data_IF_427303628911
#
_entry.id   IF_427303628911
#
_cell.length_a   1.000
_cell.length_b   1.000
_cell.length_c   1.000
_cell.angle_alpha   90.00
_cell.angle_beta   90.00
_cell.angle_gamma   90.00
#
_symmetry.space_group_name_H-M   'P 1'
#
loop_
_entity.id
_entity.type
_entity.pdbx_description
1 polymer ?
#
# COMPACT_ATOMS: atom_id res chain seq x y z
N UNK A 1 10.90 9.47 4.53
CA UNK A 1 10.06 8.47 3.38
C UNK A 1 8.48 8.72 4.52
N UNK A 2 9.37 7.15 5.45
CA UNK A 2 7.51 6.81 5.54
C UNK A 2 7.10 8.13 6.63
N UNK A 3 7.04 8.81 7.37
CA UNK A 3 7.27 9.67 8.24
C UNK A 3 6.12 10.98 6.89
N UNK A 4 6.69 11.00 5.70
CA UNK A 4 6.04 11.81 4.98
C UNK A 4 4.74 11.29 4.89
N UNK A 5 4.49 9.86 4.16
CA UNK A 5 3.80 9.04 3.60
C UNK A 5 2.43 8.86 4.89
N UNK A 6 2.69 8.68 6.23
CA UNK A 6 2.05 9.11 7.30
C UNK A 6 1.59 10.27 7.31
N UNK A 7 2.19 11.45 7.27
CA UNK A 7 1.74 12.96 7.38
C UNK A 7 1.08 13.14 5.90
N UNK A 8 1.13 12.50 4.54
CA UNK A 8 0.45 12.83 3.47
C UNK A 8 -1.17 12.28 4.17
N UNK A 9 -1.32 10.55 4.37
CA UNK A 9 -2.56 10.32 4.88
C UNK A 9 -3.03 10.94 6.17
N UNK A 10 -2.23 11.20 6.82
CA UNK A 10 -3.10 11.99 8.15
C UNK A 10 -4.28 13.24 7.38
N UNK A 11 -3.02 14.27 6.37
CA UNK A 11 -3.78 15.21 6.04
C UNK A 11 -4.99 15.18 5.24
N UNK A 12 -5.17 13.49 3.97
CA UNK A 12 -5.96 13.29 3.49
C UNK A 12 -7.42 12.97 3.96
N UNK A 13 -7.35 12.28 5.46
CA UNK A 13 -8.24 11.91 6.32
C UNK A 13 -8.31 13.11 7.19
N UNK A 14 -8.10 13.85 7.38
CA UNK A 14 -8.38 14.94 8.34
C UNK A 14 -9.48 15.39 8.50
N UNK A 15 -10.34 15.32 7.39
CA UNK A 15 -11.59 15.90 7.28
C UNK A 15 -12.38 14.67 7.47
N UNK A 16 -13.53 14.19 8.36
CA UNK A 16 -14.17 13.55 8.61
C UNK A 16 -15.06 12.74 7.26
N UNK A 17 -15.76 14.42 6.85
CA UNK A 17 -16.55 13.74 5.38
C UNK A 17 -15.89 13.13 4.81
N UNK A 18 -14.89 13.85 4.44
CA UNK A 18 -14.22 13.24 2.59
C UNK A 18 -13.63 12.23 3.38
N UNK A 19 -13.05 11.73 4.70
CA UNK A 19 -12.72 10.41 5.45
C UNK A 19 -13.69 9.26 4.82
N UNK A 20 -14.83 9.45 5.28
CA UNK A 20 -15.53 8.09 4.99
C UNK A 20 -16.30 8.15 2.92
N UNK A 21 -15.85 8.97 2.36
CA UNK A 21 -15.77 8.96 1.15
C UNK A 21 -14.67 8.35 0.50
N UNK A 22 -13.83 7.84 1.14
CA UNK A 22 -12.14 7.34 0.74
C UNK A 22 -12.38 5.93 1.23
N UNK A 23 -12.77 6.28 2.64
CA UNK A 23 -12.57 5.08 3.27
C UNK A 23 -13.79 3.81 3.31
N UNK A 24 -13.55 2.22 2.77
CA UNK A 24 -14.60 1.40 2.63
C UNK A 24 -14.87 0.87 4.47
N UNK A 25 -16.32 0.36 4.09
CA UNK A 25 -16.47 0.08 5.42
C UNK A 25 -15.90 -1.59 5.69
N UNK A 26 -15.41 -1.70 6.97
CA UNK A 26 -14.77 -3.22 6.99
C UNK A 26 -15.84 -4.28 7.04
N UNK A 27 -15.94 -5.18 6.43
CA UNK A 27 -17.22 -5.72 5.99
C UNK A 27 -17.01 -7.75 6.87
N UNK A 28 -15.79 -7.82 7.70
CA UNK A 28 -15.78 -8.45 8.41
C UNK A 28 -14.47 -8.83 9.55
N UNK A 29 -15.18 -9.25 10.93
CA UNK A 29 -13.73 -9.39 11.65
C UNK A 29 -12.46 -9.91 11.24
N UNK A 30 -12.21 -10.99 10.34
CA UNK A 30 -11.03 -11.13 10.29
C UNK A 30 -10.27 -10.17 9.98
N UNK A 31 -10.42 -8.78 9.25
CA UNK A 31 -10.16 -7.53 8.57
C UNK A 31 -9.33 -6.96 10.20
N UNK A 32 -10.35 -7.02 11.05
CA UNK A 32 -10.14 -6.05 12.63
C UNK A 32 -8.92 -6.86 12.91
N UNK A 33 -8.93 -8.15 13.18
CA UNK A 33 -7.88 -9.34 13.51
C UNK A 33 -6.49 -9.13 13.12
N UNK A 34 -6.42 -9.06 11.38
CA UNK A 34 -5.25 -8.70 11.01
C UNK A 34 -4.91 -7.43 10.96
N UNK A 35 -5.31 -6.18 11.11
CA UNK A 35 -5.01 -4.86 11.60
C UNK A 35 -4.48 -4.46 12.91
N UNK A 36 -5.11 -5.99 14.11
CA UNK A 36 -4.67 -5.96 15.52
C UNK A 36 -2.91 -6.70 15.50
N UNK A 37 -3.16 -7.61 14.90
CA UNK A 37 -1.69 -8.49 14.29
C UNK A 37 -0.82 -8.32 13.77
N UNK A 38 -0.90 -7.42 12.86
CA UNK A 38 -0.04 -6.11 11.76
C UNK A 38 0.60 -5.41 12.83
N UNK A 39 0.25 -4.43 13.85
CA UNK A 39 0.48 -3.40 14.50
C UNK A 39 2.01 -4.39 15.37
N UNK A 40 2.04 -4.82 15.38
CA UNK A 40 3.68 -5.78 16.46
C UNK A 40 4.64 -6.58 15.41
N UNK A 41 4.21 -6.25 14.05
CA UNK A 41 5.23 -6.69 12.97
C UNK A 41 6.24 -6.35 13.00
N UNK A 42 6.59 -4.82 12.96
CA UNK A 42 7.42 -4.04 13.24
C UNK A 42 7.22 -2.56 13.07
N UNK A 43 8.10 -1.71 13.06
CA UNK A 43 7.87 -0.67 13.45
C UNK A 43 6.62 0.42 13.22
N UNK A 44 5.76 0.76 14.11
CA UNK A 44 4.71 1.58 14.08
C UNK A 44 4.46 3.18 13.44
N UNK A 45 4.45 3.48 11.99
CA UNK A 45 4.40 4.31 11.70
C UNK A 45 3.35 5.10 11.65
N UNK A 46 2.09 4.34 11.24
CA UNK A 46 0.92 4.98 11.95
C UNK A 46 -0.04 3.91 12.01
N UNK A 47 -0.86 4.47 13.14
CA UNK A 47 -1.89 3.70 13.64
C UNK A 47 -3.37 3.90 12.93
N UNK A 48 -3.82 2.62 13.14
CA UNK A 48 -5.36 2.87 12.30
C UNK A 48 -5.95 3.21 13.78
N UNK A 49 -7.42 3.85 13.12
CA UNK A 49 -8.13 4.50 14.16
C UNK A 49 -9.69 4.38 13.36
N UNK A 50 -10.63 4.04 13.95
CA UNK A 50 -12.24 4.07 14.04
C UNK A 50 -12.71 5.50 13.44
N UNK A 51 -13.33 5.56 12.53
CA UNK A 51 -13.69 6.52 11.53
C UNK A 51 -15.72 6.33 12.09
N UNK A 52 -16.31 7.27 12.56
CA UNK A 52 -17.80 7.60 12.34
C UNK A 52 -18.20 7.70 11.42
N UNK A 53 -19.26 7.09 10.42
CA UNK A 53 -20.17 7.32 9.36
C UNK A 53 -21.41 7.99 9.99
N UNK A 54 -21.69 9.26 9.47
CA UNK A 54 -22.31 9.95 10.23
C UNK A 54 -24.18 9.72 10.00
N UNK A 55 -23.90 8.82 8.55
CA UNK A 55 -25.37 8.45 8.18
C UNK A 55 -25.32 6.71 8.56
N UNK A 56 -24.62 5.85 8.92
CA UNK A 56 -24.81 4.53 9.34
C UNK A 56 -23.34 4.46 10.45
N UNK A 57 -24.26 4.70 11.98
CA UNK A 57 -23.55 4.81 13.25
C UNK A 57 -22.75 2.93 13.32
N UNK A 58 -23.59 2.10 12.74
CA UNK A 58 -23.28 0.61 12.90
C UNK A 58 -22.05 0.26 11.64
N UNK A 59 -21.36 1.30 10.61
CA UNK A 59 -20.44 1.18 10.03
C UNK A 59 -19.12 0.83 10.73
N UNK A 60 -18.68 -0.31 10.36
CA UNK A 60 -17.25 -0.16 10.73
C UNK A 60 -15.58 0.47 9.79
N UNK A 61 -15.67 1.60 10.43
CA UNK A 61 -14.71 2.05 9.26
C UNK A 61 -13.48 2.21 10.50
N UNK A 62 -11.96 1.79 9.39
CA UNK A 62 -10.87 2.24 9.84
C UNK A 62 -9.91 2.75 9.07
N UNK A 63 -8.88 3.81 9.56
CA UNK A 63 -8.01 4.11 8.69
C UNK A 63 -7.18 3.04 8.42
N UNK A 64 -5.96 3.65 7.75
CA UNK A 64 -4.91 2.70 7.69
C UNK A 64 -3.86 2.48 8.57
N UNK A 65 -3.22 1.31 8.35
CA UNK A 65 -2.24 0.80 9.17
C UNK A 65 -1.09 1.00 8.88
N UNK A 66 0.06 1.60 9.46
CA UNK A 66 1.46 1.87 8.22
C UNK A 66 2.28 1.38 9.16
N UNK A 67 2.97 -0.24 9.15
CA UNK A 67 4.16 -0.37 9.46
C UNK A 67 5.49 -0.31 8.70
N UNK A 68 6.75 0.02 9.37
CA UNK A 68 8.03 -0.32 8.75
C UNK A 68 8.39 -1.30 9.23
N UNK A 69 8.82 -2.18 8.19
CA UNK A 69 9.97 -3.29 8.32
C UNK A 69 11.08 -2.93 7.88
N UNK A 70 11.80 -3.99 7.79
CA UNK A 70 12.91 -4.38 7.10
C UNK A 70 13.49 -5.35 6.09
N UNK A 71 14.33 -5.96 4.40
CA UNK A 71 14.15 -6.11 3.90
C UNK A 71 14.55 -7.70 4.41
N UNK A 72 14.87 -7.58 6.00
CA UNK A 72 14.42 -9.23 6.69
C UNK A 72 13.54 -10.16 6.56
N UNK A 73 11.93 -9.30 6.57
CA UNK A 73 10.81 -9.50 7.36
C UNK A 73 10.31 -10.17 5.91
N UNK A 74 10.60 -11.04 5.09
CA UNK A 74 10.16 -11.66 3.96
C UNK A 74 8.80 -12.23 4.16
N UNK A 75 9.17 -12.98 5.14
CA UNK A 75 7.34 -14.01 5.56
C UNK A 75 6.62 -13.38 6.05
N UNK A 76 6.98 -12.02 6.42
CA UNK A 76 5.72 -10.73 6.57
C UNK A 76 5.19 -10.38 5.34
N UNK A 77 6.08 -9.55 4.40
CA UNK A 77 5.72 -8.83 3.71
C UNK A 77 5.40 -9.64 2.17
N UNK A 78 5.89 -10.53 2.04
CA UNK A 78 5.18 -11.53 1.00
C UNK A 78 3.81 -12.27 1.40
N UNK A 79 3.64 -12.16 2.69
CA UNK A 79 1.93 -12.91 2.68
C UNK A 79 0.92 -11.33 2.43
N UNK A 80 -0.18 -12.18 1.65
CA UNK A 80 -1.07 -11.11 1.82
C UNK A 80 -2.03 -10.61 3.14
N UNK A 81 -2.04 -9.66 3.39
CA UNK A 81 -2.65 -9.04 4.19
C UNK A 81 -3.47 -8.37 3.80
N UNK A 82 -4.52 -9.21 3.75
CA UNK A 82 -5.97 -8.34 3.67
C UNK A 82 -6.61 -7.30 4.33
N UNK A 83 -6.77 -6.02 4.02
CA UNK A 83 -7.14 -4.86 5.00
C UNK A 83 -6.42 -3.43 4.43
N UNK A 84 -6.81 -2.31 5.23
CA UNK A 84 -6.11 -1.35 5.27
C UNK A 84 -5.11 -1.03 5.90
N UNK A 85 -4.15 -2.16 5.24
CA UNK A 85 -2.49 -2.33 6.26
C UNK A 85 -1.61 -2.14 5.07
N UNK A 86 -0.35 -1.60 5.33
CA UNK A 86 1.06 -1.05 4.34
C UNK A 86 1.89 -1.47 4.86
N UNK A 87 2.77 -1.89 4.37
CA UNK A 87 4.21 -2.17 4.80
C UNK A 87 4.97 -1.10 4.06
N UNK A 88 6.15 -0.40 4.85
CA UNK A 88 7.22 0.63 4.51
C UNK A 88 8.27 0.02 4.59
N UNK A 89 9.25 -0.70 3.64
CA UNK A 89 10.32 -1.29 3.67
C UNK A 89 11.33 -0.34 2.96
N UNK A 90 12.10 -0.23 3.79
CA UNK A 90 13.83 0.07 3.56
C UNK A 90 14.56 0.10 2.93
N UNK A 91 15.13 -0.15 1.70
CA UNK A 91 16.07 -0.59 0.99
C UNK A 91 17.14 0.07 0.74
N UNK A 92 18.43 -0.54 1.25
CA UNK A 92 19.94 0.48 0.73
C UNK A 92 20.26 0.84 -0.69
N UNK A 93 19.65 0.32 -1.70
CA UNK A 93 19.73 0.74 -3.36
C UNK A 93 17.87 0.53 -3.89
N UNK A 94 18.12 1.11 -5.10
CA UNK A 94 17.23 1.24 -6.11
C UNK A 94 17.11 -0.51 -6.67
N UNK A 95 18.20 -1.09 -6.46
CA UNK A 95 18.46 -2.19 -6.97
C UNK A 95 17.84 -3.42 -6.21
N UNK A 96 18.24 -2.65 -4.58
CA UNK A 96 17.06 -4.28 -4.25
C UNK A 96 15.96 -3.88 -3.78
N UNK A 97 15.77 -2.76 -3.88
CA UNK A 97 13.61 -2.24 -4.66
C UNK A 97 13.40 -3.04 -5.01
N UNK A 98 13.77 -2.81 -6.15
CA UNK A 98 13.55 -3.79 -7.70
C UNK A 98 14.04 -5.19 -7.63
N UNK A 99 14.25 -5.43 -7.43
CA UNK A 99 14.83 -6.67 -6.57
C UNK A 99 13.46 -7.67 -6.14
N UNK A 100 13.12 -6.96 -5.00
CA UNK A 100 12.28 -7.10 -3.88
C UNK A 100 11.12 -7.17 -4.61
N UNK A 101 10.72 -6.30 -5.39
CA UNK A 101 9.51 -5.97 -5.91
C UNK A 101 9.13 -7.16 -7.41
N UNK A 102 10.19 -7.27 -8.00
CA UNK A 102 9.83 -8.49 -8.77
C UNK A 102 10.12 -9.96 -8.07
N UNK A 103 10.91 -10.03 -7.05
CA UNK A 103 10.50 -11.48 -6.90
C UNK A 103 9.25 -11.24 -6.01
N UNK A 104 8.40 -10.07 -5.59
CA UNK A 104 7.19 -10.58 -4.71
C UNK A 104 6.03 -10.48 -5.78
N UNK A 105 6.72 -10.11 -6.76
CA UNK A 105 5.61 -10.39 -7.80
C UNK A 105 5.35 -11.62 -8.94
N UNK A 106 6.71 -12.16 -8.81
CA UNK A 106 6.53 -13.27 -9.51
C UNK A 106 6.57 -14.26 -8.58
N UNK A 107 6.32 -14.33 -7.38
CA UNK A 107 6.29 -15.27 -6.67
C UNK A 107 4.64 -15.29 -5.39
N UNK A 108 4.44 -14.55 -5.62
CA UNK A 108 2.87 -14.31 -5.05
C UNK A 108 1.81 -13.45 -5.71
N UNK A 109 2.20 -13.16 -7.23
CA UNK A 109 1.36 -12.35 -7.69
C UNK A 109 1.15 -10.66 -7.69
N UNK A 110 1.07 -9.70 -8.37
CA UNK A 110 0.51 -8.36 -8.20
C UNK A 110 -0.59 -8.02 -9.32
N UNK A 111 -1.56 -7.07 -8.86
CA UNK A 111 -2.42 -6.69 -9.95
C UNK A 111 -2.22 -5.36 -10.43
N UNK A 112 -0.62 -4.53 -9.65
CA UNK A 112 -0.17 -3.45 -10.09
C UNK A 112 1.20 -3.40 -9.71
N UNK A 113 2.21 -2.42 -10.47
CA UNK A 113 3.20 -2.06 -9.83
C UNK A 113 3.19 -0.87 -9.81
N UNK A 114 3.84 0.28 -9.15
CA UNK A 114 3.92 1.76 -9.25
C UNK A 114 5.19 2.10 -9.15
N UNK A 115 5.97 2.86 -9.39
CA UNK A 115 7.09 3.66 -9.38
C UNK A 115 6.90 5.29 -9.05
N UNK A 116 7.69 5.67 -8.82
CA UNK A 116 8.04 7.33 -8.35
C UNK A 116 9.15 7.36 -8.62
N UNK A 117 9.81 8.27 -9.48
CA UNK A 117 10.76 8.78 -9.90
C UNK A 117 11.22 9.17 -11.05
N UNK A 118 11.89 10.64 -10.46
CA UNK A 118 12.85 11.51 -11.60
C UNK A 118 13.80 11.13 -12.01
N UNK A 119 14.51 9.82 -12.02
CA UNK A 119 15.39 9.64 -13.16
C UNK A 119 14.90 8.31 -13.77
N UNK A 120 15.42 8.96 -15.45
CA UNK A 120 15.11 8.01 -16.50
C UNK A 120 15.70 6.72 -16.33
N UNK A 121 16.86 6.37 -15.62
CA UNK A 121 17.52 4.92 -15.12
C UNK A 121 17.10 4.32 -14.37
N UNK A 122 16.08 4.76 -13.28
CA UNK A 122 14.90 4.00 -12.64
C UNK A 122 13.88 3.31 -13.49
N UNK A 123 13.57 4.39 -13.82
CA UNK A 123 12.53 4.36 -14.25
C UNK A 123 12.07 3.37 -15.79
N UNK A 124 13.42 3.49 -16.36
CA UNK A 124 13.76 2.29 -17.30
C UNK A 124 13.85 1.12 -16.92
N UNK A 125 14.68 0.94 -15.65
CA UNK A 125 14.83 -0.31 -14.79
C UNK A 125 13.26 -1.03 -14.13
N UNK A 126 12.51 0.03 -13.50
CA UNK A 126 11.18 -0.14 -13.51
C UNK A 126 10.23 -1.02 -14.87
N UNK A 127 10.61 -0.25 -15.76
CA UNK A 127 9.70 -0.90 -17.01
C UNK A 127 10.27 -2.46 -16.89
N UNK A 128 11.88 -2.54 -17.11
CA UNK A 128 12.51 -4.33 -17.42
C UNK A 128 12.01 -4.84 -16.03
N UNK A 129 11.69 -4.84 -14.80
CA UNK A 129 11.34 -5.62 -13.67
C UNK A 129 9.63 -5.59 -14.01
N UNK A 130 8.75 -4.63 -14.43
CA UNK A 130 8.07 -5.23 -14.92
C UNK A 130 7.75 -5.65 -15.85
N UNK A 131 7.80 -5.99 -17.25
CA UNK A 131 7.85 -6.74 -18.02
C UNK A 131 8.40 -8.07 -17.74
N UNK A 132 9.39 -8.40 -16.78
CA UNK A 132 9.92 -9.67 -16.87
C UNK A 132 8.88 -10.10 -15.81
N UNK A 133 8.36 -9.53 -14.71
CA UNK A 133 7.16 -9.89 -13.98
C UNK A 133 5.79 -10.38 -14.42
N UNK A 134 6.06 -10.16 -15.64
CA UNK A 134 4.34 -10.15 -16.26
C UNK A 134 3.03 -8.90 -15.46
N UNK A 135 3.46 -7.86 -14.96
CA UNK A 135 2.63 -6.75 -14.14
C UNK A 135 2.21 -5.76 -15.36
N UNK A 136 1.24 -4.96 -14.76
CA UNK A 136 0.85 -3.47 -15.13
C UNK A 136 2.03 -2.42 -14.60
N UNK A 137 2.33 -1.95 -15.24
CA UNK A 137 3.43 -0.82 -14.15
C UNK A 137 2.58 0.78 -14.57
N UNK A 138 2.62 1.67 -13.75
CA UNK A 138 2.04 3.04 -13.19
C UNK A 138 3.42 3.91 -12.85
N UNK A 139 3.76 4.56 -13.75
CA UNK A 139 5.01 5.74 -13.44
C UNK A 139 4.44 7.30 -13.15
N UNK A 140 5.13 7.31 -12.07
CA UNK A 140 4.58 8.75 -11.65
C UNK A 140 2.90 9.25 -11.39
N UNK A 141 2.53 8.49 -11.40
CA UNK A 141 0.70 8.35 -11.41
C UNK A 141 0.22 9.32 -10.45
N UNK A 142 -0.19 10.21 -10.16
CA UNK A 142 -0.27 11.18 -9.31
C UNK A 142 -1.97 11.85 -9.47
N UNK A 143 -2.34 12.74 -8.64
CA UNK A 143 -3.47 13.21 -8.55
C UNK A 143 -4.76 12.50 -8.09
N UNK A 144 -5.99 12.57 -8.77
CA UNK A 144 -7.15 12.19 -8.40
C UNK A 144 -7.74 10.50 -8.73
N UNK A 145 -6.36 9.92 -9.48
CA UNK A 145 -6.34 8.73 -10.36
C UNK A 145 -5.54 7.47 -9.23
N UNK A 146 -6.25 7.10 -8.49
CA UNK A 146 -6.06 5.82 -7.86
C UNK A 146 -5.75 4.66 -8.28
N UNK A 147 -5.91 4.05 -9.82
CA UNK A 147 -6.12 2.71 -9.76
C UNK A 147 -5.31 3.15 -11.20
N UNK A 148 -4.71 2.48 -11.80
CA UNK A 148 -4.21 2.01 -12.97
C UNK A 148 -5.45 1.83 -14.18
N UNK A 149 -6.26 2.76 -15.14
CA UNK A 149 -7.13 1.66 -16.15
C UNK A 149 -6.80 0.66 -16.64
N UNK A 150 -5.51 0.46 -16.84
CA UNK A 150 -5.43 -0.28 -17.99
C UNK A 150 -5.05 -1.69 -16.77
N UNK A 151 -4.86 -1.71 -15.91
CA UNK A 151 -5.06 -2.96 -14.89
C UNK A 151 -6.21 -3.06 -14.41
N UNK A 152 -7.12 -2.15 -14.59
CA UNK A 152 -8.86 -2.93 -14.05
C UNK A 152 -9.44 -3.06 -15.20
N UNK A 153 -9.01 -3.11 -16.78
CA UNK A 153 -9.81 -3.28 -17.44
C UNK A 153 -9.26 -4.53 -18.37
N UNK A 154 -7.93 -4.99 -18.02
CA UNK A 154 -7.53 -6.24 -18.59
C UNK A 154 -8.27 -7.04 -18.59
N UNK A 155 -8.95 -8.14 -19.63
CA UNK A 155 -9.41 -9.39 -19.45
C UNK A 155 -8.42 -10.72 -19.14
#
# INVERSE_FOLDING_TARGET
MAEGIAEAVRRLLADPARAVEILGAVQNDGVLRRLEAARSLGKLVLDTQAVAHPAYPDATIRTPLIVGLTTQDRATYLNEWFGPIAFVIATESTAESLGIARDAVRGHGALTLSVYSTSDDVIARAIDVAEDAGVALSINLTGGVFVNQSAAFSD
#
